data_IF_524222316373
#
_entry.id   IF_524222316373
#
_cell.length_a   1.000
_cell.length_b   1.000
_cell.length_c   1.000
_cell.angle_alpha   90.00
_cell.angle_beta   90.00
_cell.angle_gamma   90.00
#
_symmetry.space_group_name_H-M   'P 1'
#
loop_
_entity.id
_entity.type
_entity.pdbx_description
1 polymer ?
#
# COMPACT_ATOMS: atom_id res chain seq x y z
N UNK A 1 12.67 -12.79 -22.33
CA UNK A 1 13.97 -12.86 -21.53
C UNK A 1 13.45 -12.88 -20.00
N UNK A 2 13.97 -14.23 -19.37
CA UNK A 2 14.41 -14.62 -18.24
C UNK A 2 15.27 -13.91 -17.15
N UNK A 3 14.08 -12.53 -16.21
CA UNK A 3 14.72 -11.93 -15.36
C UNK A 3 15.87 -12.79 -14.78
N UNK A 4 17.15 -12.26 -14.70
CA UNK A 4 18.29 -13.25 -13.72
C UNK A 4 18.46 -11.96 -12.26
N UNK A 5 18.01 -12.50 -11.31
CA UNK A 5 18.07 -11.75 -9.67
C UNK A 5 19.51 -12.08 -9.30
N UNK A 6 20.34 -11.40 -8.22
CA UNK A 6 20.30 -10.40 -8.24
C UNK A 6 20.51 -9.38 -9.31
N UNK A 7 19.99 -8.22 -9.78
CA UNK A 7 20.18 -7.19 -10.90
C UNK A 7 20.31 -5.24 -10.04
N UNK A 8 21.10 -4.35 -10.75
CA UNK A 8 21.07 -3.47 -10.07
C UNK A 8 19.82 -2.27 -11.23
N UNK A 9 19.29 -1.56 -10.43
CA UNK A 9 18.52 -0.85 -10.87
C UNK A 9 18.64 0.93 -10.22
N UNK A 10 19.46 1.52 -10.88
CA UNK A 10 19.75 2.86 -10.21
C UNK A 10 20.87 2.69 -8.80
N UNK A 11 20.59 3.37 -7.94
CA UNK A 11 20.62 3.05 -6.24
C UNK A 11 20.24 1.45 -5.77
N UNK A 12 19.47 0.50 -6.17
CA UNK A 12 18.53 -0.50 -5.53
C UNK A 12 19.41 -1.38 -6.52
N UNK A 13 19.26 -2.67 -5.93
CA UNK A 13 19.80 -4.03 -6.28
C UNK A 13 18.88 -4.64 -5.99
N UNK A 14 17.68 -5.14 -7.24
CA UNK A 14 16.27 -6.10 -7.31
C UNK A 14 16.56 -7.73 -6.86
N UNK A 15 15.99 -7.90 -5.87
CA UNK A 15 16.72 -9.23 -5.29
C UNK A 15 15.45 -10.59 -5.93
N UNK A 16 14.07 -10.09 -5.64
CA UNK A 16 13.26 -10.88 -6.76
C UNK A 16 11.85 -10.32 -6.92
N UNK A 17 10.70 -10.63 -7.81
CA UNK A 17 9.87 -10.47 -8.15
C UNK A 17 8.67 -10.74 -7.11
N UNK A 18 8.28 -9.68 -6.37
CA UNK A 18 6.90 -10.22 -5.51
C UNK A 18 5.57 -10.26 -5.81
N UNK A 19 5.65 -9.22 -7.51
CA UNK A 19 4.17 -9.43 -7.93
C UNK A 19 4.37 -8.67 -9.22
N UNK A 20 3.67 -9.32 -10.38
CA UNK A 20 3.62 -9.02 -11.84
C UNK A 20 1.92 -8.61 -11.94
N UNK A 21 1.40 -7.63 -12.79
CA UNK A 21 0.21 -7.15 -13.08
C UNK A 21 0.47 -6.15 -13.84
N UNK A 22 -1.23 -5.85 -14.55
CA UNK A 22 -1.38 -4.68 -15.32
C UNK A 22 -0.92 -3.46 -15.36
N UNK A 23 -0.64 -2.80 -13.92
CA UNK A 23 -0.14 -1.51 -13.41
C UNK A 23 1.24 -1.44 -13.12
N UNK A 24 1.65 -2.81 -13.42
CA UNK A 24 2.95 -2.79 -13.03
C UNK A 24 3.91 -4.18 -12.59
N UNK A 25 5.56 -3.87 -12.09
CA UNK A 25 6.04 -5.00 -11.74
C UNK A 25 6.45 -4.53 -10.29
N UNK A 26 6.06 -5.45 -9.37
CA UNK A 26 7.06 -5.10 -7.51
C UNK A 26 7.80 -6.27 -7.24
N UNK A 27 8.76 -5.54 -6.68
CA UNK A 27 9.85 -5.79 -6.37
C UNK A 27 10.52 -6.08 -4.96
N UNK A 28 11.48 -6.84 -4.34
CA UNK A 28 12.02 -6.54 -3.44
C UNK A 28 13.32 -6.26 -3.94
N UNK A 29 14.38 -5.28 -2.94
CA UNK A 29 15.14 -4.72 -3.13
C UNK A 29 15.74 -4.67 -2.08
N UNK A 30 17.21 -4.13 -1.99
CA UNK A 30 18.18 -3.58 -1.19
C UNK A 30 18.41 -2.36 -1.65
N UNK A 31 18.57 -1.34 -0.84
CA UNK A 31 18.88 0.00 -0.48
C UNK A 31 20.34 -0.11 0.64
N UNK A 32 21.26 0.33 -0.35
CA UNK A 32 22.36 0.31 0.50
C UNK A 32 23.75 0.74 -0.84
N UNK A 33 25.53 0.90 0.16
CA UNK A 33 25.89 1.68 -0.39
C UNK A 33 27.43 0.73 0.20
N UNK A 34 26.94 0.65 1.82
CA UNK A 34 28.30 0.06 2.66
C UNK A 34 27.54 -1.18 2.94
N UNK A 35 28.66 -2.13 2.93
CA UNK A 35 27.98 -3.92 3.58
C UNK A 35 28.04 -3.84 4.89
N UNK A 36 26.85 -4.45 5.32
CA UNK A 36 26.40 -4.53 6.67
C UNK A 36 24.94 -3.61 6.68
N UNK A 37 24.86 -2.38 6.21
CA UNK A 37 24.49 -1.25 6.21
C UNK A 37 23.11 -1.19 5.38
N UNK A 38 22.51 -2.46 4.73
CA UNK A 38 21.64 -2.77 3.27
C UNK A 38 20.52 -2.74 4.44
N UNK A 39 19.29 -2.18 3.78
CA UNK A 39 17.91 -2.21 4.03
C UNK A 39 17.08 -2.90 3.01
N UNK A 40 16.54 -3.78 3.37
CA UNK A 40 15.18 -4.49 2.32
C UNK A 40 14.06 -3.33 2.08
N UNK A 41 13.61 -3.03 0.80
CA UNK A 41 12.37 -2.17 0.66
C UNK A 41 11.94 -2.71 -0.81
N UNK A 42 10.57 -2.21 -0.98
CA UNK A 42 10.18 -2.83 -2.25
C UNK A 42 10.32 -1.73 -3.08
N UNK A 43 10.71 -1.79 -4.53
CA UNK A 43 10.25 -1.08 -5.81
C UNK A 43 9.24 -1.42 -6.70
N UNK A 44 8.23 -0.91 -6.51
CA UNK A 44 7.24 -0.76 -7.68
C UNK A 44 7.26 -0.35 -8.66
N UNK A 45 7.73 -0.50 -10.11
CA UNK A 45 8.23 0.00 -11.09
C UNK A 45 6.85 0.06 -11.95
N UNK A 46 5.96 1.62 -12.41
CA UNK A 46 5.56 1.37 -12.96
C UNK A 46 5.81 1.55 -14.83
N UNK A 47 5.27 0.90 -15.67
CA UNK A 47 5.70 0.57 -17.20
C UNK A 47 4.31 1.83 -17.67
N UNK A 48 5.17 2.86 -18.14
CA UNK A 48 4.42 3.86 -18.57
C UNK A 48 4.40 3.34 -20.08
N UNK A 49 2.27 3.12 -20.58
CA UNK A 49 2.38 2.92 -22.02
C UNK A 49 3.29 4.13 -23.26
N UNK A 50 3.82 3.16 -24.27
CA UNK A 50 4.49 3.97 -24.78
C UNK A 50 3.78 5.33 -25.59
N UNK A 51 3.37 6.03 -25.62
CA UNK A 51 2.72 7.09 -26.00
C UNK A 51 1.99 8.39 -25.26
N UNK A 52 1.76 8.50 -23.49
CA UNK A 52 1.55 9.62 -23.28
C UNK A 52 2.54 10.35 -22.26
N UNK A 53 3.21 10.86 -22.64
CA UNK A 53 3.24 12.39 -21.46
C UNK A 53 3.07 12.88 -20.68
N UNK A 54 1.86 13.03 -20.59
CA UNK A 54 0.52 12.98 -19.48
C UNK A 54 0.26 11.97 -18.16
N UNK A 55 0.51 10.85 -18.65
CA UNK A 55 0.37 9.60 -17.20
C UNK A 55 1.79 10.03 -16.49
N UNK A 56 3.37 9.78 -17.29
CA UNK A 56 4.59 10.13 -16.92
C UNK A 56 3.97 11.33 -15.36
N UNK A 57 3.67 12.73 -15.95
CA UNK A 57 3.59 13.87 -15.55
C UNK A 57 2.45 13.51 -14.08
N UNK A 58 1.19 12.84 -14.07
CA UNK A 58 0.39 12.72 -13.26
C UNK A 58 0.64 11.74 -12.32
N UNK A 59 1.46 10.37 -12.42
CA UNK A 59 2.76 9.54 -11.72
C UNK A 59 3.41 10.18 -10.91
N UNK A 60 3.90 11.64 -11.65
CA UNK A 60 4.92 12.01 -10.90
C UNK A 60 4.32 12.74 -9.77
N UNK A 61 3.60 13.78 -10.02
CA UNK A 61 2.62 14.51 -9.13
C UNK A 61 2.07 13.87 -7.98
N UNK A 62 1.25 12.47 -8.30
CA UNK A 62 0.58 11.78 -7.50
C UNK A 62 1.99 11.20 -6.03
N UNK A 63 2.93 10.95 -6.68
CA UNK A 63 4.39 10.46 -6.12
C UNK A 63 5.00 11.44 -5.07
N UNK A 64 4.89 12.96 -5.24
CA UNK A 64 5.20 13.94 -4.99
C UNK A 64 4.40 13.82 -3.60
N UNK A 65 2.61 13.85 -3.73
CA UNK A 65 1.98 13.61 -2.20
C UNK A 65 2.22 12.60 -0.81
N UNK A 66 2.31 11.40 -1.72
CA UNK A 66 2.60 10.04 -1.07
C UNK A 66 3.79 10.19 -0.41
N UNK A 67 4.92 10.85 -0.66
CA UNK A 67 6.49 10.99 -0.36
C UNK A 67 6.45 11.78 0.79
N UNK A 68 5.27 12.42 0.75
CA UNK A 68 5.23 13.74 2.45
C UNK A 68 4.40 13.48 3.49
N UNK A 69 3.60 11.73 3.18
CA UNK A 69 2.83 11.37 3.75
C UNK A 69 3.67 10.72 4.97
N UNK A 70 2.89 10.18 6.23
CA UNK A 70 3.70 9.67 7.54
C UNK A 70 3.10 9.58 8.32
N UNK A 71 2.33 8.28 8.83
CA UNK A 71 1.94 7.84 9.50
C UNK A 71 2.01 5.95 9.85
N UNK A 72 1.63 5.42 10.82
CA UNK A 72 2.15 4.02 11.29
C UNK A 72 1.20 3.14 10.75
N UNK A 73 0.06 3.42 10.27
CA UNK A 73 -0.69 2.45 9.11
C UNK A 73 -0.83 3.12 7.77
N UNK A 74 0.06 3.50 7.58
CA UNK A 74 0.67 3.97 6.01
C UNK A 74 1.71 3.21 5.75
N UNK A 75 1.83 2.24 4.12
CA UNK A 75 3.09 2.08 4.02
C UNK A 75 3.88 3.06 3.50
N UNK A 76 4.96 3.38 4.19
CA UNK A 76 6.29 4.68 4.05
C UNK A 76 6.45 4.43 3.18
N UNK A 77 6.37 5.57 1.76
CA UNK A 77 7.20 5.64 0.55
C UNK A 77 7.96 6.54 1.09
N UNK A 78 9.19 6.28 0.63
CA UNK A 78 10.82 7.08 1.22
C UNK A 78 11.41 7.72 -0.27
N UNK A 79 10.94 6.97 -1.38
CA UNK A 79 11.86 7.77 -2.77
C UNK A 79 10.96 7.46 -4.07
N UNK A 80 11.01 8.30 -4.88
CA UNK A 80 10.44 7.67 -6.34
C UNK A 80 11.06 8.60 -7.38
N UNK A 81 11.39 8.30 -9.05
CA UNK A 81 12.02 8.35 -9.73
C UNK A 81 12.38 7.56 -11.22
N UNK A 82 13.00 7.66 -11.59
CA UNK A 82 13.38 6.77 -13.03
C UNK A 82 14.82 6.37 -13.20
N UNK A 83 14.24 5.24 -13.58
CA UNK A 83 15.58 4.64 -13.64
C UNK A 83 15.26 3.69 -15.96
N UNK A 84 16.13 4.12 -16.32
CA UNK A 84 16.19 3.42 -17.47
C UNK A 84 14.93 3.85 -18.50
N UNK A 85 14.53 4.69 -18.51
CA UNK A 85 13.19 5.40 -18.72
C UNK A 85 11.88 4.75 -18.22
N UNK A 86 12.34 3.86 -17.02
CA UNK A 86 11.20 3.31 -16.21
C UNK A 86 10.78 4.23 -14.90
N UNK A 87 9.47 4.17 -14.32
CA UNK A 87 9.67 4.90 -13.16
C UNK A 87 9.15 4.03 -11.94
N UNK A 88 9.77 4.53 -10.85
CA UNK A 88 9.44 3.55 -9.67
C UNK A 88 9.01 4.24 -8.47
N UNK A 89 8.67 3.93 -7.98
CA UNK A 89 8.43 4.19 -6.03
C UNK A 89 8.73 3.39 -5.36
N UNK A 90 10.22 3.55 -4.24
CA UNK A 90 10.51 3.07 -3.18
C UNK A 90 9.91 3.23 -1.70
N UNK A 91 9.08 2.12 -0.96
CA UNK A 91 8.44 2.27 0.16
C UNK A 91 9.00 0.96 0.64
N UNK A 92 8.99 0.95 1.99
CA UNK A 92 8.84 0.55 3.17
C UNK A 92 8.52 -1.20 2.58
N UNK A 93 9.55 -2.54 3.02
CA UNK A 93 9.17 -3.33 3.21
C UNK A 93 8.15 -3.96 4.38
N UNK A 94 6.73 -4.48 3.93
CA UNK A 94 6.01 -4.88 5.25
C UNK A 94 5.64 -6.02 5.62
N UNK A 95 6.66 -6.88 6.72
CA UNK A 95 6.84 -8.33 6.71
C UNK A 95 5.33 -8.84 7.28
N UNK A 96 4.74 -9.45 6.08
CA UNK A 96 3.56 -10.00 5.98
C UNK A 96 2.92 -10.09 4.70
N UNK A 97 1.51 -9.81 4.60
CA UNK A 97 0.41 -10.40 3.61
C UNK A 97 -0.56 -9.19 3.88
N UNK A 98 -1.24 -8.95 2.00
CA UNK A 98 -2.11 -8.34 2.13
C UNK A 98 -3.10 -9.08 2.69
N UNK A 99 -4.64 -8.29 3.13
CA UNK A 99 -6.05 -9.06 3.51
C UNK A 99 -6.61 -10.13 2.99
N UNK A 100 -6.10 -10.18 1.06
CA UNK A 100 -7.06 -10.60 0.40
C UNK A 100 -6.00 -12.47 0.64
N UNK A 101 -4.99 -12.57 0.30
CA UNK A 101 -4.15 -13.40 0.41
C UNK A 101 -4.60 -13.83 2.32
N UNK A 102 -4.30 -13.12 2.99
CA UNK A 102 -5.30 -13.67 4.43
C UNK A 102 -6.68 -14.27 4.26
N UNK A 103 -7.67 -13.93 3.93
CA UNK A 103 -8.68 -14.10 3.50
C UNK A 103 -8.91 -15.48 2.54
N UNK A 104 -7.98 -15.93 1.97
CA UNK A 104 -8.01 -16.50 0.98
C UNK A 104 -7.43 -18.39 1.38
N UNK A 105 -6.01 -18.18 2.60
CA UNK A 105 -5.64 -18.92 3.93
C UNK A 105 -6.36 -19.23 4.56
N UNK A 106 -7.24 -17.79 4.94
CA UNK A 106 -8.24 -18.63 6.32
C UNK A 106 -9.45 -19.71 6.01
N UNK A 107 -10.18 -19.28 4.44
CA UNK A 107 -10.80 -20.01 4.08
C UNK A 107 -10.23 -21.55 3.31
N UNK A 108 -8.79 -21.60 3.19
CA UNK A 108 -8.05 -22.95 2.62
C UNK A 108 -8.00 -23.89 3.99
N UNK A 109 -7.51 -23.05 5.08
CA UNK A 109 -7.35 -24.11 6.37
C UNK A 109 -8.56 -23.78 7.09
N UNK A 110 -9.82 -23.61 6.47
CA UNK A 110 -10.90 -23.80 7.37
C UNK A 110 -10.98 -23.21 8.74
N UNK A 111 -10.37 -21.63 9.06
CA UNK A 111 -10.38 -20.68 9.71
C UNK A 111 -10.93 -19.62 9.86
N UNK A 112 -12.04 -18.78 10.85
CA UNK A 112 -12.64 -17.96 10.78
C UNK A 112 -11.69 -16.79 11.21
N UNK A 113 -11.75 -15.52 10.45
CA UNK A 113 -10.79 -14.59 11.58
C UNK A 113 -11.82 -13.73 11.92
N UNK A 114 -10.61 -14.01 13.26
CA UNK A 114 -11.54 -13.35 14.57
C UNK A 114 -12.05 -12.22 14.40
N UNK A 115 -13.03 -11.85 15.43
CA UNK A 115 -14.12 -10.40 15.23
C UNK A 115 -12.86 -9.13 15.72
N UNK A 116 -12.01 -9.42 16.52
CA UNK A 116 -11.23 -9.16 17.23
C UNK A 116 -10.46 -8.19 16.22
N UNK A 117 -9.71 -9.16 15.30
CA UNK A 117 -9.14 -9.10 14.19
C UNK A 117 -9.73 -8.20 13.06
N UNK A 118 -10.78 -8.36 12.82
CA UNK A 118 -11.67 -7.69 11.68
C UNK A 118 -11.60 -6.26 12.16
N UNK A 119 -12.49 -5.79 13.57
CA UNK A 119 -12.45 -4.62 14.35
C UNK A 119 -11.07 -4.11 14.24
N UNK A 120 -10.29 -4.97 14.70
CA UNK A 120 -8.85 -3.92 14.76
C UNK A 120 -8.00 -3.51 13.44
N UNK A 121 -8.28 -4.10 12.55
CA UNK A 121 -8.08 -3.85 10.76
C UNK A 121 -8.93 -2.56 10.72
N UNK A 122 -10.15 -2.79 11.18
CA UNK A 122 -10.94 -1.40 10.71
C UNK A 122 -11.04 -0.18 11.22
N UNK A 123 -10.59 -0.26 12.36
CA UNK A 123 -10.03 0.80 13.92
C UNK A 123 -8.77 1.62 12.58
N UNK A 124 -7.47 0.98 12.68
CA UNK A 124 -6.52 1.03 12.18
C UNK A 124 -6.72 1.88 11.01
N UNK A 125 -7.26 1.01 9.82
CA UNK A 125 -7.72 1.86 8.61
C UNK A 125 -8.40 3.05 9.18
N UNK A 126 -9.67 3.10 9.75
CA UNK A 126 -10.49 4.40 9.96
C UNK A 126 -9.45 5.43 10.28
N UNK A 127 -7.72 5.07 11.38
CA UNK A 127 -7.15 6.30 12.15
C UNK A 127 -6.05 6.35 11.19
N UNK A 128 -5.80 5.64 9.84
CA UNK A 128 -4.98 5.98 8.95
C UNK A 128 -5.78 6.64 7.29
N UNK A 129 -6.97 6.57 7.39
CA UNK A 129 -7.90 7.20 6.77
C UNK A 129 -7.89 8.54 7.16
N UNK A 130 -8.28 8.84 8.51
CA UNK A 130 -8.64 10.38 9.44
C UNK A 130 -7.43 11.03 9.39
N UNK A 131 -5.54 10.71 9.34
CA UNK A 131 -4.78 11.23 8.82
C UNK A 131 -4.71 11.17 7.58
N UNK A 132 -4.81 10.56 6.59
CA UNK A 132 -4.90 11.24 4.81
C UNK A 132 -5.74 12.23 4.56
N UNK A 133 -7.31 12.24 4.80
CA UNK A 133 -8.34 13.14 4.49
C UNK A 133 -7.77 14.37 5.48
N UNK A 134 -7.37 14.50 6.75
CA UNK A 134 -6.92 15.81 7.21
C UNK A 134 -5.77 16.32 6.73
N UNK A 135 -4.84 15.74 5.49
CA UNK A 135 -3.90 16.05 5.55
C UNK A 135 -3.62 17.54 4.13
N UNK A 136 -3.56 18.50 5.23
CA UNK A 136 -3.29 19.51 4.42
C UNK A 136 -4.77 19.56 3.67
N UNK A 137 -4.77 20.94 2.67
CA UNK A 137 -5.91 22.03 2.03
C UNK A 137 -5.94 20.88 0.89
N UNK A 138 -5.19 19.63 0.39
CA UNK A 138 -5.53 18.78 -0.77
C UNK A 138 -6.59 17.82 -0.48
N UNK A 139 -7.45 17.98 0.30
CA UNK A 139 -8.62 16.92 0.23
C UNK A 139 -8.16 15.48 0.13
N UNK A 140 -7.29 14.83 0.02
CA UNK A 140 -6.61 13.16 -0.38
C UNK A 140 -7.99 12.72 -0.05
N UNK A 141 -8.11 11.43 -0.80
CA UNK A 141 -9.35 10.49 -0.92
C UNK A 141 -8.17 9.39 -1.75
N UNK A 142 -8.06 8.42 -0.82
CA UNK A 142 -7.27 6.93 -1.29
C UNK A 142 -8.16 6.32 -2.26
N UNK A 143 -9.64 6.11 -3.01
CA UNK A 143 -10.30 6.22 -3.77
C UNK A 143 -10.15 3.97 -4.15
N UNK A 144 -9.14 3.28 -3.39
CA UNK A 144 -9.34 2.32 -3.45
C UNK A 144 -8.76 1.54 -2.35
N UNK A 145 -9.48 1.66 -1.44
CA UNK A 145 -9.65 0.90 0.08
C UNK A 145 -9.95 -0.30 -0.35
N UNK A 146 -9.34 -1.32 -0.70
CA UNK A 146 -9.79 -3.30 -0.92
C UNK A 146 -8.92 -4.09 -0.01
N UNK A 147 -9.47 -4.99 -0.04
CA UNK A 147 -8.31 -6.20 0.77
C UNK A 147 -7.40 -6.04 0.05
N UNK A 148 -6.58 -5.92 -0.85
CA UNK A 148 -5.29 -6.48 -1.87
C UNK A 148 -4.34 -4.89 -1.17
N UNK A 149 -5.18 -3.87 -0.93
CA UNK A 149 -4.37 -2.70 -0.06
C UNK A 149 -4.05 -2.81 1.00
N UNK A 150 -4.27 -3.33 2.02
CA UNK A 150 -4.79 -3.83 3.34
C UNK A 150 -3.42 -4.87 3.73
N UNK A 151 -2.20 -4.51 4.04
CA UNK A 151 -1.26 -4.97 5.16
C UNK A 151 -1.25 -5.35 6.17
N UNK A 152 -1.43 -6.68 6.43
CA UNK A 152 -1.19 -7.23 7.77
C UNK A 152 0.33 -7.77 8.21
N UNK A 153 0.94 -7.14 8.83
CA UNK A 153 2.20 -7.22 9.28
C UNK A 153 2.15 -8.98 10.06
N UNK A 154 2.89 -9.69 10.23
CA UNK A 154 3.33 -11.08 11.08
C UNK A 154 3.62 -9.93 12.30
N UNK A 155 4.06 -8.73 12.84
CA UNK A 155 3.73 -8.41 14.41
C UNK A 155 2.74 -7.93 14.71
N UNK A 156 1.53 -7.38 13.81
CA UNK A 156 0.11 -7.32 13.73
C UNK A 156 0.28 -5.96 13.63
N UNK A 157 1.13 -5.30 12.78
CA UNK A 157 0.46 -3.96 11.98
C UNK A 157 -0.17 -4.07 11.25
N UNK A 158 -0.91 -3.04 10.85
CA UNK A 158 -1.69 -3.10 9.66
C UNK A 158 -1.85 -1.46 9.39
N UNK A 159 -1.36 -1.95 7.73
CA UNK A 159 -1.26 -0.69 7.04
C UNK A 159 -1.66 -0.67 5.56
N UNK A 160 -2.29 0.14 5.52
CA UNK A 160 -2.84 0.93 3.76
C UNK A 160 -1.58 1.39 2.63
N UNK A 161 -1.67 0.49 1.54
CA UNK A 161 -0.98 0.77 0.60
C UNK A 161 -1.46 1.49 -0.72
N UNK A 162 -0.81 1.67 -1.32
CA UNK A 162 -1.36 1.91 -3.14
C UNK A 162 -2.43 2.83 -3.07
N UNK A 163 -2.02 4.09 -2.71
CA UNK A 163 -3.21 5.53 -3.04
C UNK A 163 -2.99 5.39 -4.45
N UNK A 164 -4.29 5.46 -4.50
CA UNK A 164 -5.16 5.67 -6.36
C UNK A 164 -4.14 6.25 -7.42
N UNK A 165 -2.67 5.57 -7.22
CA UNK A 165 -1.83 6.31 -8.53
C UNK A 165 -1.98 6.04 -9.67
N UNK A 166 -2.74 4.79 -9.94
CA UNK A 166 -3.35 4.42 -11.10
C UNK A 166 -5.01 5.01 -11.50
N UNK A 167 -5.74 5.64 -10.87
CA UNK A 167 -6.84 5.39 -10.85
C UNK A 167 -7.12 7.15 -11.93
N UNK A 168 -6.36 7.87 -11.59
CA UNK A 168 -6.76 8.81 -12.01
C UNK A 168 -5.88 8.90 -13.77
N UNK A 169 -4.68 8.06 -13.70
CA UNK A 169 -4.36 7.67 -15.12
C UNK A 169 -5.51 6.23 -16.08
N UNK A 170 -6.48 5.78 -14.83
CA UNK A 170 -7.19 4.41 -15.51
C UNK A 170 -8.55 5.59 -15.68
N UNK A 171 -8.85 6.69 -16.04
CA UNK A 171 -10.41 6.87 -16.19
C UNK A 171 -10.66 6.58 -17.96
N UNK A 172 -9.38 6.10 -18.33
CA UNK A 172 -9.59 5.67 -19.83
C UNK A 172 -9.48 4.18 -20.39
N UNK A 173 -8.95 3.09 -19.55
CA UNK A 173 -9.00 2.64 -19.73
C UNK A 173 -10.02 1.51 -19.28
N UNK A 174 -10.72 1.21 -20.23
CA UNK A 174 -11.84 0.51 -19.67
C UNK A 174 -11.15 -1.46 -19.92
N UNK A 175 -10.55 -2.13 -18.66
CA UNK A 175 -10.93 -3.17 -19.03
C UNK A 175 -9.87 -4.23 -19.51
N UNK A 176 -9.27 -5.18 -18.50
CA UNK A 176 -9.23 -6.32 -18.52
C UNK A 176 -10.03 -7.31 -18.03
N UNK A 177 -11.34 -7.68 -18.45
CA UNK A 177 -12.39 -8.67 -17.69
C UNK A 177 -11.76 -9.56 -17.17
N UNK A 178 -12.27 -9.66 -15.57
CA UNK A 178 -11.94 -10.52 -14.59
C UNK A 178 -10.85 -9.94 -13.68
N UNK A 179 -9.67 -9.20 -13.74
CA UNK A 179 -9.58 -8.74 -12.49
C UNK A 179 -10.12 -7.34 -11.95
N UNK A 180 -11.17 -6.11 -13.04
CA UNK A 180 -11.48 -5.34 -12.09
C UNK A 180 -12.56 -5.56 -11.90
N UNK A 181 -12.95 -6.75 -11.95
CA UNK A 181 -14.58 -7.26 -11.30
C UNK A 181 -14.34 -7.55 -10.05
N UNK A 182 -12.76 -8.13 -9.49
CA UNK A 182 -12.81 -8.29 -7.87
C UNK A 182 -12.73 -6.65 -7.31
N UNK A 183 -12.22 -5.80 -7.50
CA UNK A 183 -12.58 -4.52 -7.38
C UNK A 183 -13.45 -3.88 -7.08
N UNK A 184 -13.98 -4.10 -8.36
CA UNK A 184 -15.70 -3.29 -8.28
C UNK A 184 -16.67 -3.13 -7.36
N UNK A 185 -16.19 -4.68 -6.63
CA UNK A 185 -17.26 -5.02 -5.45
C UNK A 185 -16.94 -3.55 -4.12
N UNK A 186 -15.77 -3.18 -3.91
CA UNK A 186 -15.57 -2.32 -2.99
C UNK A 186 -16.03 -0.66 -3.30
N UNK A 187 -16.52 -0.63 -5.11
CA UNK A 187 -16.55 0.70 -4.86
C UNK A 187 -17.66 1.18 -4.48
N UNK A 188 -17.34 2.84 -3.87
CA UNK A 188 -19.11 3.43 -3.61
C UNK A 188 -19.73 3.63 -4.43
N UNK A 189 -21.33 3.39 -4.13
CA UNK A 189 -22.02 4.24 -5.12
C UNK A 189 -21.96 4.95 -6.12
N UNK A 190 -21.73 6.09 -5.74
CA UNK A 190 -20.77 7.56 -5.91
C UNK A 190 -19.79 7.06 -7.53
N UNK A 191 -18.73 6.34 -7.03
CA UNK A 191 -17.52 6.17 -7.27
C UNK A 191 -18.61 5.42 -9.42
N UNK A 192 -18.99 4.49 -8.53
CA UNK A 192 -19.79 3.62 -9.65
C UNK A 192 -21.01 4.62 -10.84
N UNK A 193 -21.23 5.33 -10.23
CA UNK A 193 -22.03 6.53 -11.19
C UNK A 193 -20.50 7.63 -11.96
N UNK A 194 -19.77 7.93 -11.79
CA UNK A 194 -19.02 8.50 -11.98
C UNK A 194 -18.91 10.07 -11.74
N UNK A 195 -19.55 10.29 -10.48
CA UNK A 195 -19.74 11.21 -9.35
C UNK A 195 -18.62 11.68 -8.89
N UNK A 196 -18.25 12.52 -8.17
CA UNK A 196 -16.93 12.93 -7.77
C UNK A 196 -16.76 12.42 -6.29
N UNK A 197 -15.67 11.31 -5.99
CA UNK A 197 -15.18 11.02 -4.94
C UNK A 197 -14.73 11.85 -3.43
N UNK A 198 -15.48 12.02 -2.49
CA UNK A 198 -15.05 12.63 -1.07
C UNK A 198 -14.69 11.72 -0.33
N UNK A 199 -13.82 12.47 1.06
CA UNK A 199 -13.09 10.91 2.14
C UNK A 199 -14.84 9.98 2.45
N UNK A 200 -15.75 10.33 2.40
CA UNK A 200 -16.97 9.13 2.99
C UNK A 200 -16.77 7.78 1.57
N UNK A 201 -16.30 8.03 0.78
CA UNK A 201 -16.40 6.92 -0.44
C UNK A 201 -15.14 6.26 0.28
N UNK A 202 -14.08 6.40 0.70
CA UNK A 202 -13.42 5.38 1.38
C UNK A 202 -13.86 4.76 2.69
N UNK A 203 -14.95 5.64 3.48
CA UNK A 203 -15.27 5.12 4.80
C UNK A 203 -16.27 3.84 3.95
N UNK A 204 -17.19 4.10 3.15
CA UNK A 204 -18.28 3.04 2.16
C UNK A 204 -17.21 1.44 2.24
N UNK A 205 -16.29 1.90 1.36
CA UNK A 205 -15.27 0.93 0.96
C UNK A 205 -14.71 -0.08 1.84
N UNK A 206 -14.35 0.93 3.20
CA UNK A 206 -13.50 0.21 4.67
C UNK A 206 -15.37 -0.36 5.25
N UNK A 207 -16.15 -0.05 5.24
CA UNK A 207 -17.11 -0.70 5.53
C UNK A 207 -17.24 -2.08 4.24
N UNK A 208 -17.45 -2.03 3.78
CA UNK A 208 -17.63 -2.94 2.99
C UNK A 208 -16.86 -4.31 3.39
N UNK A 209 -15.44 -3.91 3.19
CA UNK A 209 -14.07 -4.68 4.12
C UNK A 209 -14.59 -5.45 5.20
N UNK A 210 -15.21 -4.51 6.61
CA UNK A 210 -15.35 -4.92 7.47
C UNK A 210 -16.22 -6.02 7.64
N UNK A 211 -17.57 -5.93 6.62
CA UNK A 211 -18.57 -6.58 6.54
C UNK A 211 -18.55 -8.04 6.18
N UNK A 212 -17.02 -7.98 5.29
CA UNK A 212 -16.94 -8.61 4.54
C UNK A 212 -15.74 -9.99 5.24
N UNK A 213 -14.83 -9.37 6.22
CA UNK A 213 -14.17 -9.83 7.24
C UNK A 213 -15.27 -10.34 8.82
N UNK A 214 -16.33 -9.26 9.00
CA UNK A 214 -17.01 -10.24 10.17
C UNK A 214 -18.13 -11.39 9.43
N UNK A 215 -18.61 -11.49 8.07
CA UNK A 215 -19.24 -12.39 7.91
C UNK A 215 -18.99 -13.71 7.49
N UNK A 216 -17.38 -13.14 6.80
CA UNK A 216 -16.97 -14.54 6.22
C UNK A 216 -17.70 -14.56 4.61
N UNK A 217 -18.26 -14.07 3.69
CA UNK A 217 -18.65 -13.59 2.99
C UNK A 217 -18.81 -12.57 1.80
N UNK A 218 -18.93 -12.43 0.87
CA UNK A 218 -18.98 -11.23 -0.46
C UNK A 218 -20.10 -10.50 0.08
N UNK A 219 -19.76 -9.16 0.69
CA UNK A 219 -21.04 -8.31 0.37
C UNK A 219 -21.62 -8.08 -0.75
N UNK A 220 -21.27 -7.57 -1.89
CA UNK A 220 -21.52 -7.66 -3.28
C UNK A 220 -21.58 -9.04 -4.14
N UNK A 221 -21.89 -10.27 -4.54
CA UNK A 221 -21.63 -11.12 -5.11
C UNK A 221 -21.81 -10.95 -6.79
N UNK A 222 -20.69 -9.91 -7.10
CA UNK A 222 -20.85 -9.49 -8.49
C UNK A 222 -19.99 -10.68 -9.53
N UNK A 223 -19.43 -11.69 -9.28
CA UNK A 223 -18.96 -12.65 -9.74
C UNK A 223 -19.77 -13.55 -10.58
N UNK A 224 -19.18 -13.63 -11.88
CA UNK A 224 -19.93 -14.57 -13.08
C UNK A 224 -21.29 -13.58 -13.73
N UNK A 225 -21.39 -12.35 -13.22
CA UNK A 225 -22.27 -11.21 -13.63
C UNK A 225 -21.51 -10.40 -14.90
N UNK A 226 -22.48 -10.06 -15.79
CA UNK A 226 -21.84 -9.18 -17.03
C UNK A 226 -21.68 -7.83 -16.10
N UNK A 227 -20.74 -7.16 -16.94
CA UNK A 227 -20.53 -5.73 -16.18
C UNK A 227 -21.47 -5.34 -16.00
N UNK A 228 -22.25 -4.79 -16.93
CA UNK A 228 -23.57 -3.66 -16.57
C UNK A 228 -24.29 -4.22 -15.20
N UNK A 229 -24.87 -5.23 -15.01
CA UNK A 229 -24.96 -6.22 -13.77
C UNK A 229 -24.63 -5.85 -12.98
N UNK A 230 -23.41 -6.41 -13.01
CA UNK A 230 -22.56 -5.73 -11.87
C UNK A 230 -21.99 -4.69 -11.48
N UNK A 231 -22.49 -3.75 -12.32
CA UNK A 231 -22.23 -2.33 -11.93
C UNK A 231 -23.53 -1.43 -11.70
N UNK A 232 -24.77 -2.41 -11.92
CA UNK A 232 -25.89 -1.66 -11.36
C UNK A 232 -26.28 -1.99 -10.06
N UNK A 233 -25.35 -3.43 -9.07
CA UNK A 233 -25.88 -3.92 -8.13
C UNK A 233 -24.61 -2.82 -7.44
N UNK A 234 -23.79 -2.54 -7.85
CA UNK A 234 -22.63 -1.01 -7.08
C UNK A 234 -23.22 0.37 -7.29
N UNK A 235 -24.30 0.45 -7.98
CA UNK A 235 -24.78 1.42 -8.19
C UNK A 235 -26.08 1.49 -7.27
N UNK A 236 -26.75 0.48 -6.55
CA UNK A 236 -27.75 0.75 -6.44
C UNK A 236 -28.06 -0.55 -5.56
N UNK A 237 -26.65 -0.38 -3.92
CA UNK A 237 -27.01 -1.60 -3.06
C UNK A 237 -28.02 -1.23 -2.34
N UNK A 238 -28.11 -2.67 -1.91
CA UNK A 238 -29.05 -2.44 -0.49
C UNK A 238 -28.30 -3.26 0.85
N UNK A 239 -28.10 -2.33 1.50
CA UNK A 239 -27.35 -2.41 2.53
C UNK A 239 -27.48 -3.54 3.63
N UNK A 240 -27.42 -4.60 3.95
CA UNK A 240 -28.04 -5.75 4.82
C UNK A 240 -26.72 -5.73 5.80
N UNK A 241 -27.82 -5.63 7.28
CA UNK A 241 -26.98 -6.32 8.67
C UNK A 241 -26.27 -7.31 8.50
N UNK A 242 -25.02 -7.52 9.18
CA UNK A 242 -24.54 -8.56 9.10
C UNK A 242 -24.30 -9.42 9.97
N UNK A 243 -25.33 -9.64 11.04
CA UNK A 243 -26.03 -10.65 11.96
C UNK A 243 -27.18 -10.85 10.83
N UNK A 244 -27.48 -10.93 9.91
CA UNK A 244 -28.52 -11.53 8.49
C UNK A 244 -27.38 -12.68 7.93
N UNK A 245 -26.14 -12.53 8.26
CA UNK A 245 -25.33 -14.03 7.56
C UNK A 245 -24.37 -14.43 8.84
N UNK A 246 -24.28 -13.42 9.77
CA UNK A 246 -23.23 -13.91 10.97
C UNK A 246 -24.32 -13.93 12.53
N UNK A 247 -24.94 -14.89 13.15
CA UNK A 247 -26.27 -14.43 14.02
C UNK A 247 -25.26 -13.49 15.21
N UNK A 248 -24.46 -14.43 14.83
CA UNK A 248 -23.07 -13.71 16.35
C UNK A 248 -22.95 -12.26 16.42
N UNK A 249 -22.87 -12.06 15.44
CA UNK A 249 -22.79 -10.63 15.36
C UNK A 249 -23.51 -9.39 16.14
N UNK A 250 -22.94 -8.38 17.28
CA UNK A 250 -24.20 -8.00 18.01
C UNK A 250 -25.00 -6.84 16.88
N UNK A 251 -26.04 -6.39 17.41
CA UNK A 251 -26.89 -5.25 17.10
C UNK A 251 -25.89 -4.26 17.16
N UNK A 252 -25.13 -3.91 17.88
CA UNK A 252 -24.20 -2.29 17.59
C UNK A 252 -23.23 -1.90 16.79
N UNK A 253 -23.02 -3.75 16.12
CA UNK A 253 -21.99 -3.55 14.72
C UNK A 253 -22.86 -3.88 13.66
N UNK A 254 -24.38 -4.31 13.58
CA UNK A 254 -25.05 -3.79 12.36
C UNK A 254 -25.43 -2.38 12.32
N UNK A 255 -25.62 -1.51 13.62
CA UNK A 255 -26.35 0.02 13.39
C UNK A 255 -24.54 1.01 13.12
N UNK A 256 -23.78 0.18 13.42
CA UNK A 256 -22.30 0.64 12.99
C UNK A 256 -21.99 0.74 11.43
N UNK A 257 -22.28 -0.46 10.75
CA UNK A 257 -22.28 -1.01 9.70
C UNK A 257 -23.53 -0.49 8.30
N UNK A 258 -24.59 -0.61 8.67
CA UNK A 258 -25.74 0.03 8.01
C UNK A 258 -25.75 1.50 7.72
N UNK A 259 -25.42 2.25 8.66
CA UNK A 259 -24.59 3.71 8.96
C UNK A 259 -23.43 3.82 7.51
N UNK A 260 -22.68 3.06 7.93
CA UNK A 260 -21.45 3.27 6.91
C UNK A 260 -21.42 2.57 5.70
N UNK A 261 -22.11 2.09 5.34
CA UNK A 261 -22.91 1.50 3.78
C UNK A 261 -24.08 1.99 3.19
N UNK A 262 -24.64 3.12 4.06
CA UNK A 262 -25.46 3.99 3.21
C UNK A 262 -25.32 4.30 2.15
N UNK A 263 -26.15 4.14 0.76
CA UNK A 263 -25.91 4.24 0.02
C UNK A 263 -26.05 6.35 -0.72
N UNK A 264 -26.57 6.67 0.22
CA UNK A 264 -26.91 8.14 0.32
C UNK A 264 -25.52 8.26 1.05
N UNK A 265 -24.44 9.26 0.97
CA UNK A 265 -23.23 9.30 1.41
C UNK A 265 -23.49 10.34 2.46
N UNK A 266 -24.71 11.08 2.51
CA UNK A 266 -24.97 11.71 3.40
C UNK A 266 -25.55 11.34 4.60
N UNK A 267 -25.89 10.34 4.45
CA UNK A 267 -26.04 9.34 5.73
C UNK A 267 -25.14 8.88 6.10
N UNK A 268 -24.17 8.28 5.61
CA UNK A 268 -22.89 7.84 6.61
C UNK A 268 -22.38 8.62 7.77
N UNK A 269 -21.42 8.31 8.12
CA UNK A 269 -20.58 9.46 8.81
C UNK A 269 -19.46 10.06 8.10
N UNK A 270 -19.94 11.44 8.66
CA UNK A 270 -19.02 12.37 8.14
C UNK A 270 -17.72 12.51 7.68
N UNK A 271 -17.19 11.60 9.22
CA UNK A 271 -15.19 11.86 8.84
C UNK A 271 -14.60 10.71 9.25
N UNK A 272 -13.56 9.93 9.20
CA UNK A 272 -13.21 8.56 9.45
C UNK A 272 -12.59 8.88 10.75
N UNK A 273 -12.83 10.21 11.30
CA UNK A 273 -12.74 9.98 13.02
C UNK A 273 -13.94 9.46 13.78
N UNK A 274 -15.08 10.25 12.83
CA UNK A 274 -16.50 9.76 13.32
C UNK A 274 -16.96 8.15 13.48
N UNK A 275 -16.45 8.03 12.15
CA UNK A 275 -16.29 6.15 11.95
C UNK A 275 -15.02 5.42 12.60
N UNK A 276 -14.11 6.11 13.26
CA UNK A 276 -13.57 5.44 14.23
C UNK A 276 -13.60 5.50 15.65
N UNK A 277 -14.56 6.62 15.84
CA UNK A 277 -15.34 6.44 17.25
C UNK A 277 -16.14 5.59 17.45
N UNK A 278 -17.31 5.58 16.70
CA UNK A 278 -17.91 4.48 16.36
C UNK A 278 -17.45 3.13 16.56
N UNK A 279 -16.58 2.50 15.93
CA UNK A 279 -16.03 1.63 15.97
C UNK A 279 -15.39 0.99 16.96
N UNK A 280 -14.45 2.67 17.64
CA UNK A 280 -14.08 2.04 19.40
C UNK A 280 -15.01 1.66 20.11
N UNK A 281 -16.52 2.54 20.44
CA UNK A 281 -17.30 2.48 21.26
C UNK A 281 -17.85 0.70 21.12
N UNK A 282 -18.16 0.57 19.78
CA UNK A 282 -18.58 -1.09 19.49
C UNK A 282 -17.55 -1.88 19.99
N UNK A 283 -16.34 -1.58 20.07
CA UNK A 283 -14.90 -2.69 20.52
C UNK A 283 -15.38 -2.61 21.97
N UNK A 284 -15.40 -1.78 22.51
CA UNK A 284 -15.77 -1.50 23.65
C UNK A 284 -16.50 -2.60 24.26
N UNK A 285 -17.94 -2.33 23.56
CA UNK A 285 -19.00 -3.25 24.41
C UNK A 285 -18.97 -5.05 23.90
N UNK A 286 -18.41 -5.11 22.66
CA UNK A 286 -18.36 -6.79 22.08
C UNK A 286 -17.27 -7.19 21.82
N UNK A 287 -16.32 -6.79 21.73
CA UNK A 287 -14.92 -7.04 21.42
C UNK A 287 -13.66 -6.07 22.52
N UNK A 288 -13.44 -6.91 23.50
CA UNK A 288 -12.39 -4.91 24.30
C UNK A 288 -11.14 -5.95 24.07
N UNK A 289 -11.02 -6.93 23.86
CA UNK A 289 -9.51 -7.49 23.78
C UNK A 289 -8.99 -7.22 22.33
N UNK A 290 -9.66 -6.19 21.68
CA UNK A 290 -9.43 -6.08 20.22
C UNK A 290 -8.06 -5.07 20.25
N UNK A 291 -6.93 -5.62 19.79
CA UNK A 291 -5.39 -4.91 19.60
C UNK A 291 -4.57 -5.96 18.21
N UNK A 292 -3.55 -5.31 18.08
CA UNK A 292 -2.37 -5.56 17.31
C UNK A 292 -2.25 -7.56 17.73
N UNK A 293 -2.22 -7.73 19.03
CA UNK A 293 -1.91 -8.96 19.63
C UNK A 293 -2.81 -10.11 18.59
N UNK A 294 -3.88 -9.81 18.73
CA UNK A 294 -4.66 -10.77 17.73
C UNK A 294 -4.44 -10.44 16.23
N UNK A 295 -4.31 -9.59 15.79
CA UNK A 295 -3.61 -10.27 14.44
C UNK A 295 -2.27 -10.55 14.37
N UNK A 296 -1.56 -10.39 15.25
CA UNK A 296 -0.05 -10.93 15.22
C UNK A 296 -0.32 -12.66 15.99
N UNK A 297 -1.26 -12.85 16.39
CA UNK A 297 -1.61 -14.64 16.80
C UNK A 297 -2.15 -14.96 15.40
N UNK A 298 -3.58 -14.56 15.02
CA UNK A 298 -4.02 -15.12 13.63
C UNK A 298 -2.46 -15.49 12.51
N UNK A 299 -1.95 -14.36 12.28
CA UNK A 299 -0.97 -14.82 11.06
C UNK A 299 0.40 -15.43 11.47
N UNK A 300 0.53 -15.81 12.93
CA UNK A 300 1.43 -16.74 13.16
C UNK A 300 0.92 -18.26 13.30
N UNK A 301 -0.78 -18.04 13.63
CA UNK A 301 -1.23 -19.11 13.28
C UNK A 301 -1.36 -19.99 11.90
N UNK A 302 -1.42 -19.08 11.36
CA UNK A 302 -1.99 -19.53 9.31
C UNK A 302 -0.80 -19.61 8.31
N UNK A 303 0.38 -19.05 8.69
CA UNK A 303 1.60 -18.91 8.26
C UNK A 303 2.80 -18.92 8.72
N UNK A 304 2.67 -19.86 9.90
CA UNK A 304 3.85 -19.99 10.63
C UNK A 304 5.17 -20.68 10.01
N UNK A 305 5.03 -21.47 9.24
CA UNK A 305 5.80 -22.46 8.02
C UNK A 305 6.59 -21.06 7.21
N UNK A 306 5.64 -20.37 6.46
CA UNK A 306 5.68 -19.66 5.74
C UNK A 306 6.39 -18.07 6.24
N UNK A 307 6.32 -17.83 7.37
CA UNK A 307 7.29 -16.80 8.16
C UNK A 307 8.87 -17.37 8.44
N UNK A 308 8.79 -19.00 8.71
CA UNK A 308 10.40 -19.47 8.24
C UNK A 308 10.72 -19.25 7.59
N UNK A 309 10.17 -19.54 6.04
CA UNK A 309 10.83 -19.64 5.10
C UNK A 309 11.07 -18.10 4.31
N UNK A 310 10.29 -17.19 4.70
CA UNK A 310 10.47 -15.83 4.55
C UNK A 310 11.68 -15.17 5.16
N UNK A 311 11.78 -15.57 6.72
CA UNK A 311 13.56 -15.29 7.11
C UNK A 311 14.24 -15.56 6.76
N UNK A 312 14.64 -17.03 6.34
CA UNK A 312 15.66 -17.84 5.85
C UNK A 312 15.93 -17.05 4.48
N UNK A 313 15.07 -17.26 4.10
CA UNK A 313 15.26 -16.07 2.52
C UNK A 313 16.03 -14.90 2.58
N UNK A 314 15.34 -13.93 3.64
CA UNK A 314 15.48 -12.48 3.53
C UNK A 314 16.85 -12.72 4.18
N UNK A 315 17.67 -13.63 4.98
CA UNK A 315 18.62 -13.93 5.81
C UNK A 315 19.64 -14.12 4.63
N UNK A 316 19.30 -14.75 3.94
CA UNK A 316 20.24 -15.31 2.37
C UNK A 316 20.62 -13.96 1.51
N UNK A 317 19.88 -13.38 1.35
CA UNK A 317 19.49 -12.07 0.86
C UNK A 317 20.85 -11.18 1.36
N UNK A 318 20.66 -10.93 2.54
CA UNK A 318 21.21 -9.82 3.38
C UNK A 318 23.04 -10.33 3.46
N UNK A 319 23.19 -11.97 3.40
CA UNK A 319 24.46 -12.83 4.73
C UNK A 319 25.52 -13.28 3.21
N UNK A 320 24.51 -13.77 1.97
CA UNK A 320 25.16 -14.01 1.26
C UNK A 320 25.22 -13.36 -0.63
N UNK A 321 24.01 -13.52 -0.83
CA UNK A 321 23.44 -12.68 -2.15
C UNK A 321 24.16 -11.63 -2.72
N UNK A 322 23.60 -10.81 -1.84
CA UNK A 322 23.93 -9.39 -2.09
C UNK A 322 25.39 -8.71 -1.84
N UNK A 323 26.58 -9.62 -0.81
CA UNK A 323 27.54 -8.88 -0.69
C UNK A 323 28.17 -9.44 -1.73
N UNK A 324 27.97 -10.53 -2.06
CA UNK A 324 28.95 -11.58 -3.42
C UNK A 324 28.20 -10.84 -4.84
N UNK A 325 27.02 -10.50 -4.81
CA UNK A 325 26.82 -9.71 -6.21
C UNK A 325 27.33 -8.45 -6.08
N UNK A 326 27.89 -7.34 -4.80
CA UNK A 326 28.70 -6.67 -4.44
C UNK A 326 29.69 -6.52 -5.14
N UNK A 327 30.52 -7.50 -4.27
CA UNK A 327 32.09 -7.95 -4.95
C UNK A 327 32.14 -8.23 -6.48
N UNK A 328 31.37 -8.62 -6.81
CA UNK A 328 31.13 -9.38 -8.32
C UNK A 328 31.20 -7.29 -9.44
N UNK A 329 30.48 -6.75 -8.76
CA UNK A 329 30.15 -5.24 -9.32
C UNK A 329 30.82 -3.79 -9.06
N UNK A 330 32.00 -4.02 -7.99
CA UNK A 330 32.74 -3.12 -7.47
C UNK A 330 33.74 -2.81 -8.62
N UNK A 331 34.14 -1.46 -9.08
CA UNK A 331 35.22 -1.02 -10.04
C UNK A 331 36.04 -1.55 -9.44
N UNK A 332 36.76 -2.45 -9.82
CA UNK A 332 38.49 -2.70 -9.38
C UNK A 332 39.27 -1.18 -9.13
N UNK A 333 39.92 -0.81 -7.38
CA UNK A 333 39.81 0.12 -7.33
C UNK A 333 40.94 0.86 -8.36
N UNK A 334 41.23 1.77 -9.06
CA UNK A 334 41.75 2.41 -10.00
C UNK A 334 43.00 2.94 -8.99
N UNK A 335 44.38 1.86 -9.00
CA UNK A 335 45.52 2.65 -8.57
C UNK A 335 45.80 3.79 -8.55
N UNK A 336 45.85 4.92 -7.72
CA UNK A 336 46.23 6.26 -8.10
C UNK A 336 47.59 6.69 -9.18
N UNK A 337 47.95 6.99 -9.93
CA UNK A 337 48.98 6.79 -10.99
C UNK A 337 49.68 7.94 -10.27
N UNK A 338 50.79 7.79 -9.96
CA UNK A 338 51.58 8.77 -9.64
C UNK A 338 51.79 10.19 -9.78
N UNK A 339 50.73 10.29 -10.58
CA UNK A 339 50.62 11.25 -11.90
C UNK A 339 49.21 12.33 -10.91
N UNK A 340 49.00 11.70 -9.93
CA UNK A 340 47.65 12.28 -9.43
C UNK A 340 47.68 13.09 -8.12
N UNK A 341 47.57 14.60 -8.36
CA UNK A 341 47.31 15.48 -7.35
C UNK A 341 47.18 15.18 -6.08
N UNK A 342 47.95 16.01 -4.84
CA UNK A 342 47.34 15.00 -3.57
C UNK A 342 45.99 15.64 -2.90
N UNK A 343 45.28 15.09 -2.82
CA UNK A 343 43.90 15.08 -2.36
C UNK A 343 44.59 15.83 -0.92
N UNK A 344 43.76 17.02 -0.74
CA UNK A 344 43.81 17.51 0.11
C UNK A 344 42.89 17.37 0.93
N UNK A 345 44.03 17.81 2.85
CA UNK A 345 43.33 16.95 4.00
C UNK A 345 41.85 17.59 3.97
N UNK A 346 40.97 16.88 4.82
CA UNK A 346 39.40 17.84 5.00
C UNK A 346 39.85 18.85 6.17
N UNK A 347 39.51 20.10 6.05
CA UNK A 347 39.61 21.22 6.70
C UNK A 347 38.33 20.73 8.28
N UNK A 348 38.70 20.97 8.80
CA UNK A 348 38.11 20.78 10.80
C UNK A 348 36.92 21.76 10.46
N UNK A 349 35.87 21.29 10.70
CA UNK A 349 34.99 22.07 11.10
C UNK A 349 33.42 22.35 10.35
N UNK A 350 32.23 21.43 10.73
CA UNK A 350 31.07 21.63 10.67
C UNK A 350 30.20 20.29 11.57
N UNK A 351 29.37 20.63 12.24
CA UNK A 351 28.84 19.66 13.07
C UNK A 351 27.82 18.92 12.29
N UNK A 352 27.88 17.60 12.15
CA UNK A 352 26.71 16.99 11.34
C UNK A 352 25.55 17.31 11.72
N UNK A 353 24.61 17.16 10.61
CA UNK A 353 22.93 17.51 10.87
C UNK A 353 22.64 16.09 11.76
N UNK A 354 21.39 16.54 12.45
CA UNK A 354 20.45 16.04 12.78
C UNK A 354 19.78 14.52 12.22
N UNK A 355 19.05 13.48 12.53
CA UNK A 355 18.66 12.51 12.10
C UNK A 355 17.50 13.33 11.14
N UNK A 356 16.84 14.28 11.98
CA UNK A 356 15.24 14.98 10.89
C UNK A 356 15.86 15.95 10.13
N UNK A 357 17.22 16.56 10.26
CA UNK A 357 17.46 17.98 9.23
C UNK A 357 18.30 16.55 7.62
N UNK A 358 18.48 15.18 8.33
CA UNK A 358 19.06 13.88 7.51
C UNK A 358 18.03 13.51 5.96
N UNK A 359 16.71 13.52 7.11
CA UNK A 359 15.61 12.72 6.66
C UNK A 359 14.42 14.21 5.55
N UNK A 360 15.26 15.42 6.27
CA UNK A 360 14.36 16.08 5.72
C UNK A 360 15.12 16.93 4.71
N UNK A 361 16.56 17.04 4.29
CA UNK A 361 17.48 16.94 3.23
C UNK A 361 17.57 15.98 1.77
N UNK A 362 17.44 14.63 2.47
CA UNK A 362 16.92 13.59 1.49
C UNK A 362 15.55 13.80 0.89
N UNK A 363 14.74 14.44 1.43
CA UNK A 363 13.08 14.45 1.07
C UNK A 363 13.23 15.82 -0.19
N UNK A 364 14.32 16.79 -0.01
CA UNK A 364 14.17 17.59 -0.74
C UNK A 364 14.95 17.50 -2.15
N UNK A 365 15.86 16.70 -2.23
CA UNK A 365 16.65 16.00 -2.70
C UNK A 365 15.79 14.99 -4.06
N UNK A 366 14.86 13.98 -3.17
CA UNK A 366 14.04 13.39 -4.12
C UNK A 366 13.05 14.47 -4.83
N UNK A 367 12.84 15.61 -4.03
CA UNK A 367 11.48 16.98 -4.51
C UNK A 367 11.76 17.28 -5.92
N UNK A 368 13.35 17.73 -5.32
CA UNK A 368 14.11 18.49 -6.25
C UNK A 368 14.59 18.01 -7.89
N UNK A 369 15.02 16.60 -7.84
CA UNK A 369 14.73 15.69 -8.85
C UNK A 369 13.31 15.32 -9.49
N UNK A 370 11.97 15.42 -8.82
CA UNK A 370 11.11 15.35 -9.65
C UNK A 370 10.56 16.45 -9.97
N UNK A 371 11.20 17.72 -9.59
CA UNK A 371 10.69 18.97 -10.29
C UNK A 371 11.37 19.51 -11.59
N UNK A 372 12.53 18.67 -11.80
CA UNK A 372 13.83 18.66 -12.85
C UNK A 372 12.90 17.76 -13.66
N UNK A 373 12.48 16.50 -13.67
CA UNK A 373 12.08 15.72 -14.64
C UNK A 373 10.51 16.49 -14.99
N UNK A 374 10.07 17.04 -14.04
CA UNK A 374 8.58 17.87 -14.82
C UNK A 374 8.93 18.71 -15.47
N UNK A 375 10.24 19.78 -15.41
CA UNK A 375 10.68 20.53 -16.08
C UNK A 375 10.88 20.18 -17.86
N UNK A 376 11.65 18.85 -17.36
CA UNK A 376 11.77 18.35 -18.79
C UNK A 376 11.29 17.74 -19.46
N UNK A 377 9.94 17.49 -19.09
CA UNK A 377 8.99 16.79 -19.64
C UNK A 377 7.74 18.09 -20.31
N UNK A 378 7.52 19.45 -19.67
CA UNK A 378 7.23 20.74 -20.54
C UNK A 378 7.42 21.05 -21.52
N UNK A 379 8.71 21.01 -21.85
CA UNK A 379 9.69 22.00 -23.15
C UNK A 379 8.95 21.04 -24.32
N UNK A 380 8.40 20.58 -25.08
CA UNK A 380 7.25 20.57 -26.16
C UNK A 380 6.17 20.86 -26.89
#
# INVERSE_FOLDING_TARGET
>A
MSTTFPRQFGKYVLLKTLAKGGMGEIYMAALGQIDGFDKLCVIKKVIPEKSDAGKAKRFLDEAKVVLRLTHSGLVNTFDAGQVDREFYIAMEMVEGKDLREVWNRCVRVRHRIPIEVALHVAREMARALSYVHAYSDLNLVHRDVAPPNILLAYNGDVKLTDFGLARSALKEEHTQPGVVFGRAAYLAPEQARGEVADPRTDLYSLAVVLWELLTGHQYLQISGLDPAAALALVRHPKPTPPSARAPWITPVLDHVLIQALAPDRGKRYQSAEEFRHALSEAIAECAPRTDAARVSELMHSIYQKVIAEENAERESFMKEILPSFRAAHTPTPVTPTEDDPPIAAPSKGKASPSGAERRAGKRAAAMQVLAELAKESGGN
#
